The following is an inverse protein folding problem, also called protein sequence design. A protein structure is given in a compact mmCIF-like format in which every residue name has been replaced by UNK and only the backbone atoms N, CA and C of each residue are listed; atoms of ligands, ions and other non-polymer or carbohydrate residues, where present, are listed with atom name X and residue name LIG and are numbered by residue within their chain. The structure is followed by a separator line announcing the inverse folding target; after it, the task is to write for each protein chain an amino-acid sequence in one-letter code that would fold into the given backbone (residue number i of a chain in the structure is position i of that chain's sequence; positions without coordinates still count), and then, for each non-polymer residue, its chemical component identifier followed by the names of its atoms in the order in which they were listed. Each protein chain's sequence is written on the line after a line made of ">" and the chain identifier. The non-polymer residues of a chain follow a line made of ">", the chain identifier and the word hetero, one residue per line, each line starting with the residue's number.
data_IF_492021490273
#
_entry.id   IF_492021490273
#
_cell.length_a   1.000
_cell.length_b   1.000
_cell.length_c   1.000
_cell.angle_alpha   90.00
_cell.angle_beta   90.00
_cell.angle_gamma   90.00
#
_symmetry.space_group_name_H-M   'P 1'
#
loop_
_entity.id
_entity.type
_entity.pdbx_description
1 polymer ?
#
# COMPACT_ATOMS: atom_id res chain seq x y z
N UNK A 1 1.08 30.20 -27.31
CA UNK A 1 -0.06 29.72 -26.74
C UNK A 1 -0.07 29.39 -25.71
N UNK A 2 -0.84 29.28 -24.37
CA UNK A 2 -1.47 28.42 -23.18
C UNK A 2 -1.01 27.53 -23.46
N UNK A 3 -0.48 26.37 -22.59
CA UNK A 3 -0.20 25.67 -22.55
C UNK A 3 -1.23 24.34 -22.23
N UNK A 4 -2.24 24.74 -22.05
CA UNK A 4 -3.81 24.16 -22.05
C UNK A 4 -3.72 24.00 -23.34
N UNK A 5 -3.97 24.43 -24.61
CA UNK A 5 -4.26 24.30 -26.06
C UNK A 5 -3.56 23.28 -26.82
N UNK A 6 -2.81 22.79 -26.29
CA UNK A 6 -1.79 21.68 -26.83
C UNK A 6 -2.51 19.88 -26.97
N UNK A 7 -3.36 19.92 -25.74
CA UNK A 7 -4.00 18.74 -25.51
C UNK A 7 -5.26 19.20 -24.60
N UNK A 8 -6.43 19.41 -25.70
CA UNK A 8 -7.67 19.75 -24.83
C UNK A 8 -8.40 18.80 -24.06
N UNK A 9 -8.03 17.51 -24.55
CA UNK A 9 -8.99 16.38 -24.35
C UNK A 9 -8.03 15.19 -23.39
N UNK A 10 -6.75 15.49 -23.03
CA UNK A 10 -6.38 14.51 -22.17
C UNK A 10 -5.10 15.58 -21.43
N UNK A 11 -5.19 15.10 -20.34
CA UNK A 11 -4.11 15.43 -19.35
C UNK A 11 -3.09 14.53 -18.65
N UNK A 12 -1.85 15.20 -18.03
CA UNK A 12 -0.66 14.64 -17.76
C UNK A 12 -1.32 14.21 -16.01
N UNK A 13 -0.36 12.78 -15.75
CA UNK A 13 -0.59 12.53 -13.94
C UNK A 13 0.81 11.57 -13.72
N UNK A 14 1.09 12.32 -12.49
CA UNK A 14 2.39 12.26 -12.23
C UNK A 14 1.96 11.57 -11.27
N UNK A 15 2.62 10.33 -10.11
CA UNK A 15 2.94 9.38 -9.21
C UNK A 15 4.71 9.56 -8.73
N UNK A 16 4.94 9.89 -7.22
CA UNK A 16 6.33 9.76 -7.81
C UNK A 16 6.07 9.05 -5.83
N UNK A 17 7.10 8.08 -5.66
CA UNK A 17 6.41 7.40 -4.35
C UNK A 17 7.74 6.09 -4.47
N UNK A 18 7.92 5.54 -3.19
CA UNK A 18 8.65 4.31 -3.68
C UNK A 18 8.82 3.52 -1.79
N UNK A 19 9.47 2.68 -1.78
CA UNK A 19 9.40 1.59 -0.66
C UNK A 19 9.39 1.96 0.71
N UNK A 20 10.27 3.34 0.62
CA UNK A 20 9.92 3.82 2.67
C UNK A 20 11.55 2.81 3.08
N UNK A 21 10.77 3.36 3.85
CA UNK A 21 11.56 2.29 5.49
C UNK A 21 11.38 0.80 5.75
N UNK A 22 10.85 0.76 4.55
CA UNK A 22 10.54 -0.73 4.29
C UNK A 22 11.94 -1.68 3.78
N UNK A 23 12.32 -0.90 3.02
CA UNK A 23 13.79 -1.33 2.97
C UNK A 23 14.36 -1.30 3.64
N UNK A 24 15.22 -0.99 5.16
CA UNK A 24 15.46 -1.05 6.25
C UNK A 24 14.96 -2.87 6.59
N UNK A 25 13.64 -3.11 6.16
CA UNK A 25 13.21 -4.01 6.91
C UNK A 25 14.20 -5.35 6.17
N UNK A 26 14.18 -5.24 4.68
CA UNK A 26 14.90 -5.74 3.68
C UNK A 26 16.22 -6.36 4.43
N UNK A 27 16.47 -4.90 4.48
CA UNK A 27 18.38 -5.33 5.10
C UNK A 27 18.50 -6.07 5.87
N UNK A 28 18.06 -5.61 7.27
CA UNK A 28 17.94 -6.55 8.19
C UNK A 28 17.11 -7.96 8.17
N UNK A 29 16.44 -8.41 7.32
CA UNK A 29 16.20 -9.67 7.33
C UNK A 29 16.84 -10.35 6.42
N UNK A 30 17.50 -10.24 5.15
CA UNK A 30 18.93 -10.72 4.56
C UNK A 30 20.02 -10.40 5.25
N UNK A 31 20.32 -9.56 6.23
CA UNK A 31 21.37 -9.92 6.93
C UNK A 31 21.18 -10.78 7.93
N UNK A 32 20.32 -11.19 8.43
CA UNK A 32 19.85 -12.57 9.66
C UNK A 32 19.78 -13.68 8.94
N UNK A 33 18.94 -13.71 7.58
CA UNK A 33 18.86 -14.88 7.33
C UNK A 33 19.45 -15.60 5.84
N UNK A 34 20.18 -14.47 5.17
CA UNK A 34 20.25 -14.38 3.47
C UNK A 34 20.00 -14.56 2.53
N UNK A 35 18.44 -14.78 2.55
CA UNK A 35 17.53 -14.66 1.66
C UNK A 35 17.32 -13.20 1.05
N UNK A 36 18.11 -13.38 -0.34
CA UNK A 36 18.03 -12.13 -0.70
C UNK A 36 17.01 -11.77 -2.43
N UNK A 37 15.99 -12.92 -2.13
CA UNK A 37 14.79 -12.54 -2.69
C UNK A 37 13.80 -11.42 -1.87
N UNK A 38 13.98 -11.68 -0.88
CA UNK A 38 13.05 -10.27 0.02
C UNK A 38 13.42 -8.97 -0.85
N UNK A 39 14.47 -8.42 -1.72
CA UNK A 39 14.36 -7.71 -2.47
C UNK A 39 13.70 -6.88 -3.41
N UNK A 40 13.08 -8.61 -3.62
CA UNK A 40 11.97 -8.64 -4.80
C UNK A 40 10.86 -7.56 -4.99
N UNK A 41 10.63 -8.04 -3.41
CA UNK A 41 9.30 -7.15 -2.60
C UNK A 41 9.51 -5.98 -2.47
N UNK A 42 10.63 -5.40 -2.27
CA UNK A 42 11.12 -3.94 -2.14
C UNK A 42 10.64 -3.30 -3.54
N UNK A 43 11.11 -3.38 -4.29
CA UNK A 43 10.81 -3.34 -6.05
C UNK A 43 9.21 -2.87 -6.36
N UNK A 44 8.56 -4.54 -5.76
CA UNK A 44 7.12 -4.22 -5.85
C UNK A 44 6.67 -3.02 -5.16
N UNK A 45 6.94 -2.72 -4.07
CA UNK A 45 6.33 -1.83 -2.92
C UNK A 45 6.72 -0.90 -3.47
N UNK A 46 7.59 -0.17 -4.44
CA UNK A 46 8.23 1.33 -5.04
C UNK A 46 7.04 1.35 -6.34
N UNK A 47 7.22 0.07 -7.33
CA UNK A 47 5.88 0.67 -8.21
C UNK A 47 4.23 0.53 -7.76
N UNK A 48 4.10 -0.45 -6.81
CA UNK A 48 2.63 -0.45 -5.99
C UNK A 48 2.28 1.01 -5.60
N UNK A 49 3.27 1.65 -5.05
CA UNK A 49 2.85 2.75 -4.56
C UNK A 49 2.79 3.88 -5.27
N UNK A 50 3.26 3.55 -6.30
CA UNK A 50 2.94 4.62 -7.12
C UNK A 50 1.66 4.48 -8.38
N UNK A 51 1.19 3.20 -8.80
CA UNK A 51 0.57 2.13 -9.48
C UNK A 51 -0.96 2.47 -8.88
N UNK A 52 -1.06 2.19 -7.74
CA UNK A 52 -2.49 2.28 -7.29
C UNK A 52 -3.10 3.68 -7.08
N UNK A 53 -2.25 4.53 -6.47
CA UNK A 53 -2.19 5.84 -6.77
C UNK A 53 -3.02 6.70 -8.20
N UNK A 54 -2.19 6.30 -9.16
CA UNK A 54 -2.86 6.08 -10.89
C UNK A 54 -4.12 5.46 -11.12
N UNK A 55 -4.55 4.18 -9.77
CA UNK A 55 -5.45 3.92 -10.20
C UNK A 55 -6.74 4.46 -9.47
N UNK A 56 -6.31 4.94 -8.61
CA UNK A 56 -7.83 5.71 -7.83
C UNK A 56 -8.71 7.31 -8.91
N UNK A 57 -7.20 7.73 -9.70
CA UNK A 57 -7.92 8.45 -10.60
C UNK A 57 -8.33 7.87 -11.96
N UNK A 58 -8.57 6.31 -12.20
CA UNK A 58 -9.19 5.90 -13.15
C UNK A 58 -7.68 5.67 -14.38
N UNK A 59 -6.90 5.75 -13.73
CA UNK A 59 -5.39 5.59 -15.10
C UNK A 59 -4.87 4.19 -14.54
N UNK A 60 -5.22 3.35 -15.60
CA UNK A 60 -4.92 1.39 -15.69
C UNK A 60 -3.67 1.14 -17.08
N UNK A 61 -4.00 2.35 -18.18
CA UNK A 61 -2.41 1.75 -19.15
C UNK A 61 -1.90 3.08 -19.51
N UNK A 62 -1.28 3.13 -20.71
CA UNK A 62 -0.12 3.87 -21.10
C UNK A 62 0.39 4.37 -19.90
N UNK A 63 0.85 3.28 -19.44
CA UNK A 63 1.96 4.27 -17.87
C UNK A 63 3.52 4.56 -18.35
N UNK A 64 4.45 5.39 -18.14
CA UNK A 64 5.61 4.83 -18.27
C UNK A 64 6.32 5.43 -16.53
N UNK A 65 7.12 4.46 -16.47
CA UNK A 65 7.42 4.26 -15.57
C UNK A 65 8.98 4.68 -15.41
N UNK A 66 9.58 5.24 -14.49
CA UNK A 66 11.28 5.47 -14.04
C UNK A 66 11.81 5.35 -12.47
N UNK A 67 13.01 4.05 -12.51
CA UNK A 67 12.90 4.22 -11.21
C UNK A 67 14.51 4.78 -10.92
N UNK A 68 14.20 4.96 -9.34
CA UNK A 68 15.29 5.67 -8.43
C UNK A 68 16.05 4.54 -7.56
N UNK A 69 17.14 4.06 -7.21
CA UNK A 69 17.92 3.57 -6.35
C UNK A 69 19.11 4.55 -5.95
N UNK A 70 18.80 4.84 -4.90
CA UNK A 70 19.94 5.28 -3.94
C UNK A 70 20.44 4.29 -2.91
N UNK A 71 21.94 3.85 -3.12
CA UNK A 71 22.69 3.42 -2.34
C UNK A 71 23.97 3.97 -1.87
N UNK A 72 23.78 2.97 -0.46
CA UNK A 72 25.84 2.69 0.15
C UNK A 72 26.20 1.26 -0.04
N UNK A 73 27.02 1.33 -1.44
CA UNK A 73 27.42 0.57 -2.10
C UNK A 73 28.47 -0.45 -1.61
N UNK A 74 28.92 0.10 0.02
CA UNK A 74 29.37 -0.63 1.08
C UNK A 74 28.94 -1.68 1.97
N UNK A 75 27.42 -1.48 1.63
CA UNK A 75 26.64 -1.95 2.23
C UNK A 75 25.84 -2.80 1.28
N UNK A 76 25.48 -2.69 0.13
CA UNK A 76 24.33 -2.72 -0.70
C UNK A 76 24.99 -3.44 -1.80
N UNK A 77 25.13 -4.69 -1.95
CA UNK A 77 26.08 -4.94 -3.26
C UNK A 77 25.34 -5.01 -4.28
N UNK A 78 25.98 -5.19 -5.97
CA UNK A 78 25.32 -5.27 -7.02
C UNK A 78 24.46 -6.61 -7.42
N UNK A 79 24.86 -7.37 -6.34
CA UNK A 79 23.51 -8.51 -6.46
C UNK A 79 22.23 -8.63 -6.19
N UNK A 80 22.40 -7.33 -5.09
CA UNK A 80 21.44 -6.55 -4.75
C UNK A 80 20.74 -5.74 -5.18
N UNK A 81 20.95 -4.99 -6.09
CA UNK A 81 20.81 -4.32 -7.09
C UNK A 81 20.04 -5.44 -8.16
N UNK A 82 20.26 -5.65 -8.81
CA UNK A 82 19.89 -7.06 -9.69
C UNK A 82 18.86 -7.31 -9.02
N UNK A 83 17.97 -7.84 -8.01
CA UNK A 83 17.32 -8.45 -7.48
C UNK A 83 15.80 -7.27 -6.95
N UNK A 84 16.60 -6.34 -7.43
CA UNK A 84 15.30 -4.98 -7.23
C UNK A 84 15.01 -4.63 -8.25
N UNK A 85 15.77 -4.18 -9.65
CA UNK A 85 15.68 -4.36 -11.09
C UNK A 85 14.96 -5.63 -11.49
N UNK A 86 15.27 -7.08 -11.20
CA UNK A 86 14.37 -7.91 -11.48
C UNK A 86 13.16 -7.85 -11.15
N UNK A 87 13.17 -7.88 -9.79
CA UNK A 87 11.51 -7.78 -8.91
C UNK A 87 10.83 -6.53 -9.86
N UNK A 88 11.34 -5.70 -10.36
CA UNK A 88 10.52 -4.28 -11.00
C UNK A 88 10.32 -5.15 -12.54
N UNK A 89 10.81 -5.84 -13.01
CA UNK A 89 10.55 -6.26 -14.36
C UNK A 89 9.32 -7.54 -13.75
N UNK A 90 9.72 -8.35 -12.86
CA UNK A 90 8.90 -9.03 -13.18
C UNK A 90 7.63 -8.97 -12.26
N UNK A 91 7.14 -7.73 -11.79
CA UNK A 91 5.80 -6.84 -11.23
C UNK A 91 5.44 -6.26 -12.76
N UNK A 92 6.05 -6.33 -14.09
CA UNK A 92 5.28 -5.81 -14.88
C UNK A 92 5.10 -6.99 -15.90
N UNK A 93 5.52 -8.08 -15.83
CA UNK A 93 5.33 -9.28 -16.56
C UNK A 93 4.27 -9.52 -15.70
N UNK A 94 3.95 -9.92 -14.72
CA UNK A 94 2.28 -10.24 -14.05
C UNK A 94 1.34 -9.02 -14.08
N UNK A 95 2.06 -7.72 -14.60
CA UNK A 95 0.77 -6.99 -14.64
C UNK A 95 0.02 -7.50 -16.53
N UNK A 96 1.22 -7.49 -16.94
CA UNK A 96 1.31 -7.85 -18.52
C UNK A 96 0.13 -8.91 -19.17
N UNK A 97 0.02 -9.95 -17.99
CA UNK A 97 -0.72 -10.56 -17.87
C UNK A 97 -2.60 -10.70 -18.02
N UNK A 98 -2.26 -9.43 -17.75
CA UNK A 98 -3.71 -8.83 -17.15
C UNK A 98 -3.82 -7.54 -17.89
N UNK A 99 -2.81 -7.72 -19.19
CA UNK A 99 -3.37 -6.48 -20.33
C UNK A 99 -2.61 -4.82 -19.26
N UNK A 100 -1.94 -5.28 -18.57
CA UNK A 100 -1.52 -3.43 -18.02
C UNK A 100 -0.04 -3.89 -18.42
N UNK A 101 0.00 -2.67 -19.52
CA UNK A 101 1.26 -2.72 -20.05
C UNK A 101 1.79 -0.94 -19.46
N UNK A 102 3.02 -1.31 -18.55
CA UNK A 102 4.37 -0.09 -17.75
C UNK A 102 5.52 -0.07 -19.13
N UNK A 103 5.44 0.94 -19.35
CA UNK A 103 6.85 1.14 -20.16
C UNK A 103 7.50 1.66 -18.88
N UNK A 104 8.69 0.42 -19.15
CA UNK A 104 10.06 1.19 -18.19
C UNK A 104 11.17 1.29 -19.06
N UNK A 105 11.52 3.13 -18.63
CA UNK A 105 12.23 3.85 -19.34
C UNK A 105 13.82 4.05 -18.23
N UNK A 106 14.09 2.67 -17.67
CA UNK A 106 15.08 2.83 -16.97
C UNK A 106 14.91 3.69 -16.04
N UNK A 107 16.56 4.00 -15.18
CA UNK A 107 16.38 5.19 -14.07
C UNK A 107 17.98 5.39 -13.97
N UNK A 108 17.87 5.56 -12.46
CA UNK A 108 19.00 6.09 -12.30
C UNK A 108 19.53 5.04 -10.50
N UNK A 109 20.42 4.75 -11.06
CA UNK A 109 21.14 3.97 -9.95
C UNK A 109 22.77 4.88 -9.41
N UNK A 110 22.58 5.15 -7.96
CA UNK A 110 23.25 6.12 -7.53
C UNK A 110 24.06 5.45 -6.03
N UNK A 111 25.80 5.77 -6.18
CA UNK A 111 26.29 5.50 -4.99
C UNK A 111 26.67 6.41 -4.14
N UNK A 112 25.47 7.10 -3.11
CA UNK A 112 25.15 8.22 -2.35
C UNK A 112 25.75 7.71 -0.87
N UNK A 113 26.35 6.98 -0.32
CA UNK A 113 26.39 6.17 0.89
C UNK A 113 26.51 7.56 1.98
N UNK A 114 27.17 9.08 1.60
CA UNK A 114 27.02 10.00 2.57
C UNK A 114 25.71 10.83 3.16
N UNK A 115 24.62 10.19 2.40
CA UNK A 115 23.25 10.37 2.29
C UNK A 115 22.46 9.98 2.72
N UNK A 116 22.39 8.14 2.25
CA UNK A 116 22.16 7.25 2.15
C UNK A 116 22.29 6.39 3.31
N UNK A 117 21.69 5.87 4.24
CA UNK A 117 22.11 4.88 5.10
C UNK A 117 22.18 3.76 4.59
N UNK A 118 21.54 2.87 3.49
CA UNK A 118 21.53 1.29 3.68
C UNK A 118 21.08 1.58 1.71
N UNK A 119 19.73 1.83 1.57
CA UNK A 119 19.34 1.98 0.22
C UNK A 119 18.01 2.31 0.51
N UNK A 120 17.32 3.67 -0.73
CA UNK A 120 16.00 4.05 -1.08
C UNK A 120 15.91 3.43 -2.25
N UNK A 121 14.74 2.74 -2.50
CA UNK A 121 14.21 2.35 -3.79
C UNK A 121 13.19 3.51 -3.73
N UNK A 122 12.98 4.00 -5.12
CA UNK A 122 11.53 4.69 -5.37
C UNK A 122 11.52 4.73 -7.10
N UNK A 123 10.19 5.24 -7.11
CA UNK A 123 9.63 4.96 -8.43
C UNK A 123 9.06 6.52 -9.13
N UNK A 124 8.76 6.64 -10.66
CA UNK A 124 7.95 7.62 -11.24
C UNK A 124 7.55 7.19 -11.67
N UNK A 125 6.25 7.09 -11.93
CA UNK A 125 5.05 7.05 -13.14
C UNK A 125 4.18 8.25 -13.53
N UNK A 126 4.51 7.76 -14.97
CA UNK A 126 3.47 9.25 -15.44
C UNK A 126 2.52 8.33 -16.63
N UNK A 127 1.61 9.07 -16.53
CA UNK A 127 0.67 8.77 -17.98
C UNK A 127 -0.34 10.22 -18.17
N UNK A 128 -0.68 9.75 -19.09
CA UNK A 128 -1.20 11.16 -20.23
C UNK A 128 -2.49 10.03 -20.53
N UNK A 129 -3.82 10.57 -20.00
CA UNK A 129 -5.22 10.04 -19.76
C UNK A 129 -6.12 11.26 -20.09
N UNK A 130 -7.36 10.36 -21.14
CA UNK A 130 -8.48 11.18 -21.44
C UNK A 130 -9.47 11.58 -19.96
N UNK A 131 -9.73 13.12 -19.84
CA UNK A 131 -9.93 13.89 -19.21
C UNK A 131 -11.39 12.99 -18.40
N UNK A 132 -12.24 12.62 -19.88
CA UNK A 132 -13.68 11.58 -19.52
C UNK A 132 -13.21 10.68 -19.31
N UNK A 133 -12.36 10.04 -18.89
CA UNK A 133 -12.30 8.34 -18.11
C UNK A 133 -11.21 8.62 -16.77
N UNK A 134 -12.02 10.10 -16.57
CA UNK A 134 -10.99 10.12 -15.08
C UNK A 134 -12.04 9.53 -13.80
N UNK A 135 -11.38 9.49 -12.51
CA UNK A 135 -12.53 9.57 -11.51
C UNK A 135 -11.51 10.55 -10.02
N UNK A 136 -12.59 11.51 -10.22
CA UNK A 136 -12.62 12.61 -9.30
C UNK A 136 -13.49 12.84 -8.06
N UNK A 137 -13.88 11.38 -7.41
CA UNK A 137 -14.78 11.52 -6.64
C UNK A 137 -15.61 12.28 -6.14
N UNK A 138 -16.03 13.09 -7.49
CA UNK A 138 -17.07 14.18 -7.63
C UNK A 138 -18.58 13.45 -7.58
N UNK A 139 -18.66 12.47 -7.65
CA UNK A 139 -19.71 11.69 -7.82
C UNK A 139 -20.01 10.89 -6.55
N UNK A 140 -19.40 10.78 -5.60
CA UNK A 140 -19.34 10.14 -4.31
C UNK A 140 -20.65 10.95 -4.06
N UNK A 141 -22.39 10.36 -2.97
CA UNK A 141 -23.06 11.31 -2.65
C UNK A 141 -23.68 10.22 -1.58
N UNK A 142 -24.72 11.07 -0.47
CA UNK A 142 -25.07 10.20 0.55
C UNK A 142 -26.15 9.04 0.11
N UNK A 143 -26.00 8.03 0.72
CA UNK A 143 -26.79 6.89 0.01
C UNK A 143 -25.51 5.96 -0.71
N UNK A 144 -24.58 6.29 -0.92
CA UNK A 144 -23.64 5.14 -1.31
C UNK A 144 -23.03 4.91 -0.64
N UNK A 145 -23.14 3.58 -0.73
CA UNK A 145 -22.06 1.95 0.42
C UNK A 145 -20.24 2.23 0.07
N UNK A 146 -19.79 1.78 0.67
CA UNK A 146 -18.71 2.06 0.21
C UNK A 146 -17.94 0.56 0.19
N UNK A 147 -17.52 -0.50 -0.89
CA UNK A 147 -16.89 -1.66 -0.52
C UNK A 147 -15.63 -1.38 -0.75
N UNK A 148 -15.25 -2.21 0.40
CA UNK A 148 -13.63 -2.77 0.24
C UNK A 148 -13.44 -3.38 0.38
N UNK A 149 -12.13 -3.36 -0.08
CA UNK A 149 -11.02 -4.68 -1.28
C UNK A 149 -9.69 -4.65 -0.12
N UNK A 150 -10.06 -6.39 0.78
CA UNK A 150 -9.20 -6.83 1.22
C UNK A 150 -7.44 -6.88 1.09
N UNK A 151 -6.75 -6.23 1.70
CA UNK A 151 -5.38 -6.05 1.54
C UNK A 151 -4.36 -7.03 1.72
N UNK A 152 -4.90 -8.48 2.44
CA UNK A 152 -4.62 -9.67 3.16
C UNK A 152 -5.00 -11.05 2.32
N UNK A 153 -5.04 -12.10 2.34
CA UNK A 153 -4.55 -13.20 2.26
C UNK A 153 -3.50 -13.35 0.51
N UNK A 154 -4.42 -14.24 -0.18
CA UNK A 154 -3.76 -14.36 -1.24
C UNK A 154 -4.14 -14.11 -2.38
N UNK A 155 -4.40 -12.99 -3.37
CA UNK A 155 -4.84 -13.35 -4.83
C UNK A 155 -4.21 -14.40 -5.53
N UNK A 156 -4.81 -14.46 -7.12
CA UNK A 156 -4.78 -15.40 -7.92
C UNK A 156 -3.42 -15.03 -8.92
N UNK A 157 -2.70 -13.73 -8.44
CA UNK A 157 -1.62 -13.27 -9.19
C UNK A 157 -0.60 -13.12 -8.13
N UNK A 158 -0.48 -13.41 -6.60
CA UNK A 158 0.17 -13.44 -5.81
C UNK A 158 0.87 -14.83 -5.41
N UNK A 159 2.25 -15.05 -5.33
CA UNK A 159 2.66 -16.82 -5.55
C UNK A 159 2.66 -17.06 -3.73
N UNK A 160 2.43 -15.81 -2.61
CA UNK A 160 2.44 -16.52 -1.02
C UNK A 160 1.55 -15.44 -0.80
N UNK A 161 1.20 -16.15 0.67
CA UNK A 161 0.17 -14.83 1.83
C UNK A 161 0.55 -13.86 1.61
N UNK A 162 0.12 -12.29 1.96
CA UNK A 162 0.37 -11.42 2.11
C UNK A 162 -0.61 -10.79 3.12
N UNK A 163 0.33 -10.24 4.30
CA UNK A 163 -0.50 -9.74 5.86
C UNK A 163 -1.37 -8.56 5.74
N UNK A 164 -1.08 -7.78 4.16
CA UNK A 164 -1.86 -7.36 3.98
C UNK A 164 -1.64 -5.49 4.54
N UNK A 165 -0.36 -5.58 5.40
CA UNK A 165 0.53 -4.24 6.21
C UNK A 165 0.70 -2.98 5.37
N UNK A 166 1.69 -3.17 3.51
CA UNK A 166 1.47 -2.65 2.57
C UNK A 166 3.19 -1.96 2.85
N UNK A 167 3.77 -0.75 3.11
CA UNK A 167 4.32 0.20 3.12
C UNK A 167 4.38 1.02 4.45
N UNK A 168 3.08 1.78 4.18
CA UNK A 168 2.95 2.82 5.29
C UNK A 168 3.13 2.00 6.85
N UNK A 169 3.30 3.38 7.65
CA UNK A 169 3.44 3.08 9.00
C UNK A 169 4.82 2.31 9.45
N UNK A 170 5.53 2.14 8.87
CA UNK A 170 6.72 1.05 9.29
C UNK A 170 8.13 1.83 9.36
N UNK A 171 8.21 3.11 9.65
CA UNK A 171 8.93 4.11 10.37
C UNK A 171 9.06 3.34 11.68
N UNK A 172 7.27 3.87 12.24
CA UNK A 172 7.63 3.30 13.65
C UNK A 172 7.52 1.97 13.73
N UNK A 173 6.93 1.65 13.26
CA UNK A 173 6.31 -0.23 13.67
C UNK A 173 7.60 -1.30 13.59
N UNK A 174 8.75 -0.67 12.99
CA UNK A 174 9.59 -1.53 12.90
C UNK A 174 10.32 -1.37 14.08
N UNK A 175 10.30 -0.09 14.82
CA UNK A 175 10.97 -0.10 16.09
C UNK A 175 10.12 -0.77 17.70
N UNK A 176 8.77 -0.80 17.15
CA UNK A 176 8.36 -0.83 18.17
C UNK A 176 7.95 -2.61 18.38
N UNK A 177 8.18 -3.63 16.90
CA UNK A 177 8.26 -4.38 16.96
C UNK A 177 9.31 -5.36 17.29
N UNK A 178 10.37 -5.02 16.40
CA UNK A 178 11.80 -5.41 16.73
C UNK A 178 12.51 -5.39 17.90
N UNK A 179 13.54 -6.02 18.43
CA UNK A 179 13.52 -5.97 20.13
C UNK A 179 15.41 -4.83 19.65
N UNK A 180 16.21 -4.99 20.99
CA UNK A 180 16.76 -4.50 20.88
C UNK A 180 18.77 -4.94 20.60
N UNK A 181 18.55 -6.21 19.73
CA UNK A 181 19.48 -6.96 18.85
C UNK A 181 19.30 -6.12 17.70
N UNK A 182 18.66 -5.28 16.92
CA UNK A 182 19.30 -4.92 15.85
C UNK A 182 19.67 -3.81 15.98
N UNK A 183 19.16 -2.69 17.27
CA UNK A 183 20.10 -1.80 17.27
C UNK A 183 22.09 -1.89 17.66
N UNK A 184 22.01 -3.19 18.84
CA UNK A 184 23.25 -3.33 18.99
C UNK A 184 24.19 -3.83 17.66
N UNK A 185 23.77 -4.54 16.76
CA UNK A 185 24.19 -5.24 15.35
C UNK A 185 24.24 -4.86 14.28
N UNK A 186 23.61 -3.69 14.06
CA UNK A 186 23.05 -3.02 13.03
C UNK A 186 22.89 -0.98 13.13
N UNK A 187 23.41 -0.65 13.57
CA UNK A 187 23.97 0.68 13.63
C UNK A 187 23.73 1.65 12.33
N UNK A 188 23.45 1.52 11.09
CA UNK A 188 22.86 1.73 9.91
C UNK A 188 21.79 1.62 9.59
N UNK A 189 20.96 0.75 10.57
CA UNK A 189 19.54 0.68 10.15
C UNK A 189 18.76 1.77 10.71
N UNK A 190 19.07 2.61 11.39
CA UNK A 190 18.44 3.63 12.14
C UNK A 190 19.18 4.88 12.75
N UNK A 191 18.15 6.20 12.55
CA UNK A 191 19.08 7.52 12.83
C UNK A 191 19.49 7.28 14.32
N UNK A 192 20.73 7.51 14.25
CA UNK A 192 21.58 7.31 15.29
C UNK A 192 21.45 8.34 16.55
N UNK A 193 20.46 9.52 15.96
CA UNK A 193 20.10 10.71 16.88
C UNK A 193 19.01 10.64 17.49
N UNK A 194 17.90 9.30 17.43
CA UNK A 194 16.99 8.74 18.13
C UNK A 194 17.69 8.44 19.21
N UNK A 195 16.54 8.85 20.33
CA UNK A 195 16.93 8.25 21.74
C UNK A 195 17.13 6.47 21.98
N UNK A 196 17.20 6.35 22.83
CA UNK A 196 17.37 4.51 22.45
C UNK A 196 16.02 4.21 23.52
N UNK A 197 15.10 4.91 23.94
CA UNK A 197 14.15 4.64 24.75
C UNK A 197 13.11 3.92 23.43
N UNK A 198 13.12 4.43 21.93
CA UNK A 198 12.00 4.72 21.19
C UNK A 198 13.19 3.61 19.78
N UNK A 199 14.62 2.97 19.91
CA UNK A 199 14.60 2.63 18.81
C UNK A 199 14.56 1.02 19.69
N UNK A 200 14.34 0.10 18.33
CA UNK A 200 13.76 -1.32 18.17
C UNK A 200 13.89 -1.60 19.77
N UNK A 201 12.66 -1.07 20.50
CA UNK A 201 12.12 -1.15 21.45
C UNK A 201 11.29 -2.50 21.98
N UNK A 202 10.56 -3.55 21.27
CA UNK A 202 10.14 -4.63 21.07
C UNK A 202 10.72 -5.88 21.32
N UNK A 203 10.25 -6.85 21.49
CA UNK A 203 11.17 -7.96 21.53
C UNK A 203 11.36 -9.22 20.45
N UNK A 204 10.67 -8.98 19.23
CA UNK A 204 10.62 -9.98 18.06
C UNK A 204 12.02 -9.81 17.13
N UNK A 205 12.90 -11.11 17.44
CA UNK A 205 13.49 -11.06 15.69
C UNK A 205 12.90 -11.40 14.17
N UNK A 206 13.00 -11.22 13.46
CA UNK A 206 12.50 -11.25 11.93
C UNK A 206 12.37 -12.75 11.73
N UNK A 207 13.27 -13.63 12.02
CA UNK A 207 13.29 -14.68 11.87
C UNK A 207 12.09 -15.42 12.78
N UNK A 208 11.93 -15.05 13.81
CA UNK A 208 10.79 -15.30 15.01
C UNK A 208 9.84 -16.12 14.40
N UNK A 209 9.26 -17.29 14.51
CA UNK A 209 8.02 -18.03 13.94
C UNK A 209 6.64 -18.01 15.14
N UNK A 210 5.63 -17.22 14.22
CA UNK A 210 4.34 -17.61 14.40
C UNK A 210 3.37 -18.12 13.86
N UNK A 211 1.82 -18.64 14.40
CA UNK A 211 0.87 -19.17 14.12
C UNK A 211 -0.23 -18.38 13.67
N UNK A 212 -0.61 -18.09 12.07
CA UNK A 212 -1.12 -17.26 11.97
C UNK A 212 -2.91 -18.08 12.23
N UNK A 213 -3.88 -16.66 12.39
CA UNK A 213 -5.43 -17.40 12.63
C UNK A 213 -6.08 -18.60 11.71
N UNK A 214 -5.26 -18.71 10.20
CA UNK A 214 -5.66 -19.86 9.68
C UNK A 214 -5.01 -21.54 9.95
N UNK A 215 -4.28 -21.03 11.06
CA UNK A 215 -3.05 -22.37 11.20
C UNK A 215 -1.96 -22.69 10.95
N UNK A 216 -1.38 -21.07 9.61
CA UNK A 216 -0.11 -21.78 9.07
C UNK A 216 0.98 -21.44 9.91
N UNK A 217 2.02 -21.92 9.94
CA UNK A 217 3.34 -21.32 10.05
C UNK A 217 3.52 -19.91 9.40
N UNK A 218 4.10 -19.00 9.71
CA UNK A 218 5.37 -17.95 9.50
C UNK A 218 6.02 -17.40 9.87
N UNK A 219 6.59 -16.60 10.12
CA UNK A 219 7.44 -15.60 10.64
C UNK A 219 7.49 -14.11 10.73
N UNK A 220 7.54 -13.20 11.42
CA UNK A 220 7.81 -11.79 12.04
C UNK A 220 8.29 -11.15 10.46
N UNK A 221 9.30 -11.61 10.34
CA UNK A 221 9.81 -11.01 9.20
C UNK A 221 8.73 -11.08 7.43
N UNK A 222 8.44 -12.38 7.24
CA UNK A 222 7.81 -12.27 6.74
C UNK A 222 5.86 -11.63 6.14
N UNK A 223 5.85 -11.47 7.74
CA UNK A 223 4.59 -10.69 7.59
C UNK A 223 5.00 -9.15 7.67
N UNK A 224 5.78 -8.42 7.84
CA UNK A 224 6.06 -7.34 8.09
C UNK A 224 6.85 -6.99 6.44
N UNK A 225 7.37 -7.94 5.84
CA UNK A 225 8.19 -7.92 4.54
C UNK A 225 7.23 -8.27 3.46
N UNK A 226 5.42 -8.70 3.75
CA UNK A 226 5.19 -9.09 2.54
C UNK A 226 4.57 -7.89 1.76
N UNK A 227 5.12 -8.04 0.29
CA UNK A 227 4.76 -6.94 -0.49
C UNK A 227 3.49 -6.70 -0.78
N UNK A 228 3.23 -5.07 -1.55
CA UNK A 228 2.40 -4.22 -1.50
C UNK A 228 1.70 -4.79 -2.51
N UNK A 229 0.27 -5.50 -2.00
CA UNK A 229 -0.39 -5.91 -3.14
C UNK A 229 -0.98 -4.97 -3.74
N UNK A 230 -1.11 -4.77 -5.22
CA UNK A 230 -1.67 -4.22 -6.08
C UNK A 230 -3.02 -4.66 -6.54
N UNK A 231 -3.79 -3.61 -6.89
CA UNK A 231 -5.23 -3.70 -7.17
C UNK A 231 -5.65 -3.53 -8.80
N UNK A 232 -4.60 -3.10 -9.58
CA UNK A 232 -4.59 -2.94 -10.60
C UNK A 232 -5.40 -4.19 -11.62
N UNK A 233 -5.15 -5.29 -11.61
CA UNK A 233 -5.68 -6.15 -12.07
C UNK A 233 -7.25 -5.72 -12.00
N UNK A 234 -7.89 -6.08 -11.18
CA UNK A 234 -8.96 -5.54 -10.61
C UNK A 234 -9.70 -4.18 -11.17
N UNK A 235 -8.85 -3.28 -10.84
CA UNK A 235 -9.82 -2.14 -10.64
C UNK A 235 -9.79 -1.69 -12.59
N UNK A 236 -9.04 -2.57 -13.22
CA UNK A 236 -8.98 -2.16 -14.49
C UNK A 236 -10.08 -3.00 -14.88
N UNK A 237 -10.66 -4.21 -14.82
CA UNK A 237 -11.47 -4.84 -14.98
C UNK A 237 -12.81 -4.36 -14.24
N UNK A 238 -13.20 -3.26 -13.54
CA UNK A 238 -13.89 -2.29 -13.16
C UNK A 238 -14.42 -1.22 -14.06
N UNK A 239 -12.91 -0.70 -14.05
CA UNK A 239 -13.03 0.59 -14.76
C UNK A 239 -13.54 0.11 -16.56
N UNK A 240 -12.99 -1.08 -17.05
CA UNK A 240 -13.60 -1.33 -18.12
C UNK A 240 -14.90 -1.66 -18.42
N UNK A 241 -15.79 -2.10 -17.72
CA UNK A 241 -16.99 -2.98 -17.68
C UNK A 241 -18.30 -2.09 -16.84
N UNK A 242 -17.57 -1.63 -15.60
CA UNK A 242 -18.68 -0.61 -14.77
C UNK A 242 -17.87 0.56 -14.38
N UNK A 243 -17.66 1.20 -15.44
CA UNK A 243 -16.68 3.12 -15.16
C UNK A 243 -17.99 3.73 -14.82
N UNK A 244 -18.99 4.09 -14.88
CA UNK A 244 -20.29 4.44 -14.69
C UNK A 244 -20.52 4.64 -13.17
N UNK A 245 -20.14 3.46 -12.61
CA UNK A 245 -21.10 2.99 -11.62
C UNK A 245 -19.75 3.06 -10.42
N UNK A 246 -18.65 4.05 -10.36
CA UNK A 246 -17.91 3.88 -9.69
C UNK A 246 -17.81 5.52 -9.74
N UNK A 247 -18.45 5.89 -8.59
CA UNK A 247 -18.75 7.03 -7.56
C UNK A 247 -17.15 8.02 -7.23
N UNK A 248 -16.13 6.45 -6.77
CA UNK A 248 -15.25 7.09 -6.23
C UNK A 248 -13.83 6.48 -5.97
N UNK A 249 -12.90 6.39 -5.85
CA UNK A 249 -11.46 5.60 -5.34
C UNK A 249 -11.02 5.93 -4.65
N UNK A 250 -10.42 5.37 -3.23
CA UNK A 250 -9.63 6.08 -1.92
C UNK A 250 -8.97 4.26 -1.84
N UNK A 251 -7.55 5.31 -1.39
CA UNK A 251 -6.53 4.01 -1.54
C UNK A 251 -6.20 4.72 -0.01
N UNK A 252 -6.44 3.42 0.83
CA UNK A 252 -5.90 3.49 2.44
C UNK A 252 -4.62 3.29 2.39
N UNK A 253 -3.60 3.99 2.19
CA UNK A 253 -2.26 4.43 2.13
C UNK A 253 -2.06 5.24 3.67
N UNK A 254 -1.49 6.30 3.02
CA UNK A 254 -1.05 7.49 4.98
C UNK A 254 -2.11 7.69 5.12
N UNK A 255 -2.32 7.73 6.30
CA UNK A 255 -3.35 8.20 6.58
C UNK A 255 -4.46 7.21 7.15
N UNK A 256 -4.07 6.19 6.64
CA UNK A 256 -4.98 4.44 6.95
C UNK A 256 -6.55 4.94 6.76
N UNK A 257 -6.83 4.33 7.67
CA UNK A 257 -9.25 4.14 7.24
C UNK A 257 -9.70 6.14 7.27
N UNK A 258 -8.53 6.98 8.25
CA UNK A 258 -9.04 8.34 7.78
C UNK A 258 -8.85 8.94 6.43
N UNK A 259 -8.43 8.40 5.55
CA UNK A 259 -7.73 9.00 4.33
C UNK A 259 -9.04 9.40 3.50
N UNK A 260 -10.18 8.55 3.98
CA UNK A 260 -11.45 9.32 3.39
C UNK A 260 -12.11 10.79 3.42
N UNK A 261 -11.88 11.22 4.71
CA UNK A 261 -12.32 12.59 5.20
C UNK A 261 -11.66 13.68 4.06
N UNK A 262 -9.92 13.51 3.66
CA UNK A 262 -9.50 14.03 2.53
C UNK A 262 -10.53 14.33 1.50
N UNK A 263 -10.34 13.16 0.68
CA UNK A 263 -11.03 12.90 -0.83
C UNK A 263 -12.64 13.02 -1.02
N UNK A 264 -13.29 13.56 0.11
CA UNK A 264 -14.81 13.77 -0.14
C UNK A 264 -15.09 14.90 -0.59
N UNK A 265 -15.98 15.05 -1.65
CA UNK A 265 -16.37 16.22 -2.63
C UNK A 265 -17.26 17.22 -1.38
N UNK A 266 -17.67 16.60 -0.39
CA UNK A 266 -18.72 17.89 0.43
C UNK A 266 -18.70 17.48 1.66
N UNK A 267 -19.75 18.04 2.01
CA UNK A 267 -19.82 17.49 3.86
C UNK A 267 -20.80 16.11 3.65
N UNK A 268 -20.10 15.13 4.14
CA UNK A 268 -20.50 13.90 4.23
C UNK A 268 -19.86 13.16 6.02
N UNK A 269 -20.69 12.44 6.68
CA UNK A 269 -20.24 11.48 7.15
C UNK A 269 -20.40 9.58 6.39
N UNK A 270 -19.13 9.26 6.82
CA UNK A 270 -18.64 8.33 6.74
C UNK A 270 -19.01 7.03 7.96
N UNK A 271 -19.66 6.22 7.56
CA UNK A 271 -20.18 5.21 8.83
C UNK A 271 -19.35 3.73 7.91
N UNK A 272 -17.87 2.90 8.84
CA UNK A 272 -17.38 1.95 8.17
C UNK A 272 -17.56 0.99 9.70
N UNK A 273 -19.15 0.76 9.74
CA UNK A 273 -19.48 -0.63 10.72
C UNK A 273 -19.64 -1.76 10.12
N UNK A 274 -18.57 -2.55 9.23
CA UNK A 274 -18.75 -3.96 8.71
C UNK A 274 -16.94 -3.64 8.10
N UNK A 275 -16.30 -3.64 8.86
CA UNK A 275 -14.62 -3.60 8.64
C UNK A 275 -14.39 -5.32 8.22
N UNK A 276 -13.33 -5.08 7.50
CA UNK A 276 -12.53 -7.10 7.95
C UNK A 276 -11.88 -7.05 9.51
N UNK A 277 -11.99 -8.29 9.74
CA UNK A 277 -10.93 -8.52 11.38
C UNK A 277 -9.71 -7.95 10.80
N UNK A 278 -8.99 -7.20 11.33
CA UNK A 278 -7.68 -6.91 11.33
C UNK A 278 -6.54 -8.21 11.20
N UNK A 279 -5.87 -8.46 10.36
CA UNK A 279 -4.51 -9.32 10.07
C UNK A 279 -3.84 -9.25 11.34
N UNK A 280 -3.30 -9.84 11.94
CA UNK A 280 -2.33 -10.38 13.15
C UNK A 280 -1.68 -9.41 13.17
N UNK A 281 -0.82 -8.84 12.21
CA UNK A 281 0.10 -8.32 11.93
C UNK A 281 -0.08 -7.28 12.76
N UNK A 282 -0.84 -6.56 12.56
CA UNK A 282 -2.16 -5.19 13.19
C UNK A 282 -1.81 -5.37 14.51
N UNK A 283 -2.33 -6.60 15.25
CA UNK A 283 -2.78 -6.99 16.73
C UNK A 283 -1.29 -7.00 17.21
N UNK A 284 0.20 -7.54 16.57
CA UNK A 284 1.74 -7.43 16.87
C UNK A 284 1.82 -6.61 16.92
N UNK A 285 1.35 -5.39 16.17
CA UNK A 285 2.11 -4.11 16.28
C UNK A 285 1.01 -3.02 17.32
N UNK A 286 -0.43 -3.02 17.53
CA UNK A 286 -1.08 -2.39 18.32
C UNK A 286 -0.11 -2.99 19.68
N UNK A 287 -0.34 -4.54 19.97
CA UNK A 287 0.31 -5.20 21.09
C UNK A 287 2.22 -4.76 21.50
N UNK A 288 2.45 -4.65 20.69
CA UNK A 288 4.53 -3.92 20.60
C UNK A 288 4.53 -2.54 21.18
N UNK A 289 3.36 -1.62 20.63
CA UNK A 289 3.61 -0.08 20.32
C UNK A 289 2.88 0.18 21.74
N UNK A 290 1.95 -0.35 22.09
CA UNK A 290 1.03 0.22 23.23
C UNK A 290 -0.34 1.06 22.58
N UNK A 291 -0.34 1.26 21.04
CA UNK A 291 -1.26 2.19 20.40
C UNK A 291 -2.82 2.03 20.85
N UNK A 292 -3.77 2.35 20.75
CA UNK A 292 -4.87 2.43 21.03
C UNK A 292 -5.50 2.17 19.21
N UNK A 293 -6.94 1.67 19.73
CA UNK A 293 -7.41 1.38 18.09
C UNK A 293 -7.56 2.96 16.93
N UNK A 294 -8.15 3.96 17.96
CA UNK A 294 -7.83 4.63 16.75
C UNK A 294 -6.48 5.44 16.38
N UNK A 295 -5.45 5.75 16.87
CA UNK A 295 -3.90 5.37 16.68
C UNK A 295 -3.72 4.64 15.39
N UNK A 296 -4.33 3.21 15.40
CA UNK A 296 -4.18 2.07 14.53
C UNK A 296 -4.95 2.43 13.19
N UNK A 297 -6.35 2.72 13.37
CA UNK A 297 -7.15 2.96 12.30
C UNK A 297 -6.52 4.07 11.25
N UNK A 298 -6.04 5.34 11.91
CA UNK A 298 -5.40 6.45 11.41
C UNK A 298 -4.01 6.34 10.60
N UNK A 299 -3.36 5.38 11.64
CA UNK A 299 -1.95 5.04 10.61
C UNK A 299 -1.78 4.13 9.25
N UNK A 300 -2.48 2.71 10.02
CA UNK A 300 -2.95 1.49 9.23
C UNK A 300 -4.23 1.64 8.43
N UNK A 301 -4.02 0.65 7.35
CA UNK A 301 -5.30 0.28 6.56
C UNK A 301 -5.95 -0.71 7.23
N UNK A 302 -5.50 -1.71 8.15
CA UNK A 302 -6.08 -2.19 8.97
C UNK A 302 -7.23 -3.77 8.30
N UNK A 303 -6.21 -4.17 7.21
CA UNK A 303 -7.24 -5.26 6.46
C UNK A 303 -7.41 -4.40 5.07
N UNK A 304 -8.30 -3.29 5.01
CA UNK A 304 -8.59 -2.69 4.20
C UNK A 304 -7.70 -1.72 3.29
N UNK A 305 -7.18 -2.00 2.42
CA UNK A 305 -6.61 -0.86 1.62
C UNK A 305 -6.78 0.25 0.10
N UNK A 306 -8.60 -0.18 -0.31
CA UNK A 306 -8.58 -0.09 -1.32
C UNK A 306 -10.00 0.40 -1.26
N UNK A 307 -10.83 1.31 -1.50
CA UNK A 307 -12.26 1.58 -1.00
C UNK A 307 -12.94 1.98 -2.21
N UNK A 308 -14.13 1.19 -2.76
CA UNK A 308 -14.79 2.04 -4.12
C UNK A 308 -16.18 2.17 -3.41
N UNK A 309 -16.81 3.28 -3.73
CA UNK A 309 -18.05 4.04 -3.75
C UNK A 309 -18.88 3.75 -4.85
N UNK A 310 -19.94 3.49 -4.78
CA UNK A 310 -21.08 3.40 -5.52
C UNK A 310 -22.31 3.28 -4.87
N UNK A 311 -23.41 3.45 -5.43
CA UNK A 311 -24.73 3.06 -5.45
C UNK A 311 -24.76 1.59 -4.92
N UNK A 312 -25.85 1.33 -4.09
CA UNK A 312 -25.83 -0.14 -2.94
C UNK A 312 -26.33 -0.92 -4.19
N UNK A 313 -27.20 -0.83 -5.37
CA UNK A 313 -27.46 -2.10 -6.23
C UNK A 313 -26.49 -2.31 -7.34
N UNK A 314 -25.02 -1.73 -7.21
CA UNK A 314 -24.00 -1.93 -7.98
C UNK A 314 -22.68 -2.55 -6.99
N UNK A 315 -22.96 -2.76 -6.25
CA UNK A 315 -21.91 -3.10 -5.13
C UNK A 315 -21.63 -4.68 -5.35
N UNK A 316 -22.49 -5.21 -5.60
CA UNK A 316 -22.45 -6.88 -5.83
C UNK A 316 -21.56 -6.65 -7.10
N UNK A 317 -21.41 -6.55 -8.03
CA UNK A 317 -20.89 -6.24 -9.25
C UNK A 317 -19.24 -5.80 -8.90
N UNK A 318 -18.89 -5.22 -8.36
CA UNK A 318 -17.44 -4.27 -7.52
C UNK A 318 -17.01 -6.02 -6.64
N UNK A 319 -18.11 -6.58 -5.64
CA UNK A 319 -17.79 -7.70 -4.92
C UNK A 319 -17.25 -8.86 -5.68
N UNK A 320 -17.80 -9.15 -6.67
CA UNK A 320 -17.74 -10.48 -7.56
C UNK A 320 -16.70 -9.84 -8.50
N UNK A 321 -16.43 -9.06 -8.68
CA UNK A 321 -15.19 -8.67 -9.37
C UNK A 321 -13.91 -8.90 -8.67
N UNK A 322 -13.76 -8.37 -7.61
CA UNK A 322 -12.65 -8.71 -7.01
C UNK A 322 -12.48 -9.74 -6.25
N UNK A 323 -13.42 -11.19 -6.03
CA UNK A 323 -13.59 -11.99 -5.92
C UNK A 323 -13.15 -12.93 -6.87
N UNK A 324 -13.43 -12.69 -7.67
CA UNK A 324 -12.97 -13.63 -9.33
C UNK A 324 -11.57 -13.61 -9.36
N UNK A 325 -10.67 -12.54 -8.68
CA UNK A 325 -8.99 -12.52 -8.35
C UNK A 325 -8.98 -13.11 -7.17
N UNK A 326 -9.52 -13.61 -6.40
CA UNK A 326 -9.19 -14.27 -4.90
C UNK A 326 -9.29 -13.14 -3.76
N UNK A 327 -9.25 -11.87 -4.13
CA UNK A 327 -9.28 -10.65 -3.26
C UNK A 327 -10.87 -10.50 -2.55
N UNK A 328 -11.08 -10.60 -1.24
CA UNK A 328 -12.41 -11.11 -0.42
C UNK A 328 -12.79 -8.93 -0.33
N UNK A 329 -13.60 -9.34 -0.62
CA UNK A 329 -14.73 -8.11 -0.89
C UNK A 329 -15.88 -7.83 -0.25
N UNK A 330 -16.49 -6.38 0.12
CA UNK A 330 -17.19 -6.70 1.19
C UNK A 330 -17.98 -5.43 1.62
N UNK A 331 -19.09 -5.18 1.84
CA UNK A 331 -19.79 -3.48 1.40
C UNK A 331 -19.24 -3.38 3.54
N UNK A 332 -17.83 -2.50 3.59
CA UNK A 332 -17.33 -1.93 4.81
C UNK A 332 -18.41 -0.97 5.69
N UNK A 333 -19.15 0.02 4.66
CA UNK A 333 -19.72 0.89 5.35
C UNK A 333 -20.52 1.53 4.51
N UNK A 334 -20.98 2.80 4.42
CA UNK A 334 -21.84 3.91 3.81
C UNK A 334 -21.82 5.19 3.77
N UNK A 335 -22.07 6.46 2.81
CA UNK A 335 -22.12 7.59 2.78
C UNK A 335 -23.58 8.19 3.63
N UNK A 336 -23.11 9.54 4.51
CA UNK A 336 -24.62 9.67 4.71
C UNK A 336 -24.90 11.33 4.56
N UNK A 337 -25.45 11.82 4.73
CA UNK A 337 -25.81 13.05 4.72
C UNK A 337 -25.22 14.12 6.31
N UNK A 338 -24.29 15.10 6.18
CA UNK A 338 -24.22 15.06 7.23
C UNK A 338 -23.59 17.23 7.01
N UNK A 339 -23.74 18.33 7.87
CA UNK A 339 -23.53 19.62 8.04
C UNK A 339 -21.51 19.88 7.93
N UNK A 340 -20.52 18.36 8.37
CA UNK A 340 -19.37 18.56 8.40
C UNK A 340 -18.53 17.36 7.90
N UNK A 341 -17.60 17.20 7.11
CA UNK A 341 -16.43 15.58 7.15
C UNK A 341 -16.47 15.34 8.59
N UNK A 342 -17.07 14.05 8.82
CA UNK A 342 -17.11 13.20 9.52
C UNK A 342 -17.14 11.29 9.20
N UNK A 343 -15.79 10.83 9.90
CA UNK A 343 -15.74 9.60 9.87
C UNK A 343 -16.54 8.49 11.53
N UNK A 344 -17.43 7.81 10.93
CA UNK A 344 -17.15 7.09 12.42
C UNK A 344 -16.96 5.68 11.74
N UNK A 345 -16.08 5.16 12.62
CA UNK A 345 -15.68 3.44 12.86
C UNK A 345 -16.70 3.09 13.87
N UNK A 346 -16.96 1.75 13.53
CA UNK A 346 -17.95 1.05 14.93
C UNK A 346 -17.31 -0.86 14.92
N UNK A 347 -15.93 -0.88 15.44
CA UNK A 347 -16.00 -1.80 15.89
C UNK A 347 -16.74 -3.19 16.50
N UNK A 348 -16.38 -4.31 17.05
CA UNK A 348 -16.78 -4.77 18.06
C UNK A 348 -16.81 -4.78 19.51
N UNK A 349 -15.74 -4.03 19.82
CA UNK A 349 -15.65 -3.54 20.81
C UNK A 349 -16.00 -1.73 20.98
N UNK A 350 -15.68 -0.94 20.23
CA UNK A 350 -15.75 0.58 20.55
C UNK A 350 -17.22 1.08 19.21
N UNK A 351 -16.78 2.84 19.37
CA UNK A 351 -16.87 3.47 18.60
C UNK A 351 -16.21 4.68 18.03
N UNK A 352 -15.62 4.71 17.02
CA UNK A 352 -14.24 5.91 17.21
C UNK A 352 -15.17 7.02 15.91
N UNK A 353 -14.45 8.18 16.39
CA UNK A 353 -15.40 9.52 15.46
C UNK A 353 -13.70 10.36 15.17
N UNK A 354 -13.78 10.68 13.94
CA UNK A 354 -12.78 11.15 13.68
C UNK A 354 -13.26 12.43 12.72
#
# INVERSE_FOLDING_TARGET
>A
PPRSTLFPYTTLFRSADGAGTKSILAYLYWKETGDINVWKGIAQDAVVMNLDDLLCVGIHDNIIFNSTIDRNKNLISGEILEQIINGTQDVFNMLATHNIHIHYLGGETADVGDIVRTVAVNGTMTSRWPKTKLITNDKIQAGDVIVGLASFGQSNYETEYNSGLGSNGLTSARHDVLGKYYAENFKESYDNNLSDEVVYIGSNKLSDEIVRNDGEKTTIGKLLLSPTRTYAPVIKNLLTNHFEKIHGLIHCSGGGQTKCLKYLPGNFKIIKDNLFAPPEIFEIIAKSSGSNLKEMYEVFNMGCRLEIYCAAGDAKAMIVTAESYGIAAQIIGRVEKSNKKELLIKTGSEEIVY
#
